data_IF_830827262129
#
_entry.id   IF_830827262129
#
_cell.length_a   1.000
_cell.length_b   1.000
_cell.length_c   1.000
_cell.angle_alpha   90.00
_cell.angle_beta   90.00
_cell.angle_gamma   90.00
#
_symmetry.space_group_name_H-M   'P 1'
#
loop_
_entity.id
_entity.type
_entity.pdbx_description
1 polymer ?
#
# COMPACT_ATOMS: atom_id res chain seq x y z
N UNK A 1 15.61 2.03 -30.49
CA UNK A 1 15.08 2.99 -29.24
C UNK A 1 13.86 3.46 -29.08
N UNK A 2 12.89 3.28 -28.78
CA UNK A 2 11.63 3.69 -28.74
C UNK A 2 11.69 5.46 -28.49
N UNK A 3 11.04 6.23 -29.15
CA UNK A 3 11.26 7.70 -29.03
C UNK A 3 9.97 8.49 -28.55
N UNK A 4 8.73 7.92 -28.30
CA UNK A 4 7.80 8.80 -28.20
C UNK A 4 6.86 7.52 -27.35
N UNK A 5 6.66 7.32 -26.44
CA UNK A 5 5.56 6.67 -25.36
C UNK A 5 4.15 7.59 -25.14
N UNK A 6 3.15 6.97 -25.13
CA UNK A 6 1.79 7.04 -25.23
C UNK A 6 1.43 6.15 -23.74
N UNK A 7 0.55 7.39 -23.17
CA UNK A 7 0.47 6.46 -21.62
C UNK A 7 -1.39 6.63 -21.69
N UNK A 8 -2.00 5.45 -21.33
CA UNK A 8 -3.91 5.20 -21.12
C UNK A 8 -3.78 5.29 -20.06
N UNK A 9 -4.61 6.21 -19.20
CA UNK A 9 -4.85 6.66 -17.99
C UNK A 9 -3.49 7.55 -17.12
N UNK A 10 -2.95 7.64 -17.60
CA UNK A 10 -1.94 8.55 -17.00
C UNK A 10 -1.89 9.31 -15.81
N UNK A 11 -3.69 10.06 -15.55
CA UNK A 11 -3.70 10.53 -14.11
C UNK A 11 -3.73 9.80 -13.03
N UNK A 12 -3.37 8.39 -13.26
CA UNK A 12 -3.29 7.37 -12.61
C UNK A 12 -1.91 7.15 -11.39
N UNK A 13 -1.87 7.76 -10.46
CA UNK A 13 -0.94 7.51 -9.41
C UNK A 13 0.66 6.80 -10.04
N UNK A 14 0.26 5.58 -10.00
CA UNK A 14 1.38 4.52 -10.79
C UNK A 14 1.82 5.07 -11.88
N UNK A 15 1.15 5.32 -12.89
CA UNK A 15 1.14 5.67 -14.16
C UNK A 15 2.02 6.92 -14.23
N UNK A 16 1.82 7.67 -13.82
CA UNK A 16 1.76 9.29 -13.72
C UNK A 16 3.65 9.18 -13.21
N UNK A 17 3.77 8.17 -12.17
CA UNK A 17 5.32 8.21 -12.05
C UNK A 17 6.04 7.73 -12.66
N UNK A 18 5.50 5.74 -13.90
CA UNK A 18 6.35 6.34 -14.46
C UNK A 18 6.72 7.03 -15.75
N UNK A 19 6.16 7.62 -15.71
CA UNK A 19 5.67 8.90 -17.11
C UNK A 19 6.75 9.62 -17.01
N UNK A 20 6.75 10.16 -15.39
CA UNK A 20 7.98 11.19 -15.22
C UNK A 20 9.56 10.23 -14.96
N UNK A 21 9.46 8.88 -15.12
CA UNK A 21 10.93 8.49 -14.39
C UNK A 21 11.20 8.19 -16.44
N UNK A 22 10.18 8.11 -17.18
CA UNK A 22 10.50 7.87 -18.50
C UNK A 22 11.17 9.28 -19.42
N UNK A 23 10.49 10.29 -18.96
CA UNK A 23 10.45 11.82 -19.20
C UNK A 23 11.58 12.41 -18.78
N UNK A 24 12.34 11.69 -17.76
CA UNK A 24 13.41 12.25 -17.16
C UNK A 24 14.71 11.61 -17.92
N UNK A 25 14.36 10.20 -19.02
CA UNK A 25 15.35 9.42 -19.32
C UNK A 25 14.97 10.71 -20.85
N UNK A 26 14.50 11.22 -21.19
CA UNK A 26 14.59 12.23 -22.49
C UNK A 26 13.84 11.35 -23.12
N UNK A 27 12.62 10.66 -22.83
CA UNK A 27 11.71 10.03 -23.74
C UNK A 27 10.48 11.02 -23.87
N UNK A 28 9.81 11.05 -25.22
CA UNK A 28 8.58 12.05 -25.17
C UNK A 28 7.81 11.58 -24.77
N UNK A 29 6.71 12.07 -23.85
CA UNK A 29 5.49 11.90 -23.10
C UNK A 29 4.44 11.94 -23.92
N UNK A 30 3.40 11.89 -24.07
CA UNK A 30 1.61 11.86 -24.24
C UNK A 30 1.23 11.05 -23.52
N UNK A 31 0.01 10.95 -23.24
CA UNK A 31 -1.11 10.46 -22.13
C UNK A 31 -2.34 10.76 -22.15
N UNK A 32 -3.61 10.29 -22.24
CA UNK A 32 -4.63 10.07 -22.25
C UNK A 32 -5.24 10.15 -20.88
N UNK A 33 -6.29 10.69 -20.46
CA UNK A 33 -7.18 10.33 -18.98
C UNK A 33 -8.25 10.79 -19.04
N UNK A 34 -9.74 10.41 -18.77
CA UNK A 34 -11.12 10.37 -18.55
C UNK A 34 -11.41 12.37 -17.56
N UNK A 35 -10.59 12.02 -16.69
CA UNK A 35 -10.99 13.42 -15.98
C UNK A 35 -9.33 14.06 -16.02
N UNK A 36 -9.70 15.77 -16.04
CA UNK A 36 -8.43 16.25 -15.72
C UNK A 36 -8.39 16.49 -13.66
N UNK A 37 -7.29 15.88 -13.41
CA UNK A 37 -6.55 16.16 -12.22
C UNK A 37 -5.20 16.77 -11.53
N UNK A 38 -5.27 17.11 -10.87
CA UNK A 38 -3.79 17.58 -10.46
C UNK A 38 -2.65 16.95 -11.07
N UNK A 39 -2.83 16.01 -11.20
CA UNK A 39 -1.25 14.73 -11.17
C UNK A 39 -1.52 15.34 -12.60
N UNK A 40 -2.43 14.74 -13.88
CA UNK A 40 -2.65 15.21 -15.05
C UNK A 40 -2.05 17.01 -15.39
N UNK A 41 -2.33 17.97 -15.03
CA UNK A 41 -2.15 19.18 -14.58
C UNK A 41 -0.32 19.44 -14.37
N UNK A 42 0.34 18.81 -13.28
CA UNK A 42 2.02 18.57 -13.14
C UNK A 42 2.22 18.09 -14.17
N UNK A 43 1.75 16.95 -14.67
CA UNK A 43 2.29 16.72 -15.92
C UNK A 43 2.53 17.47 -17.07
N UNK A 44 1.62 18.07 -17.44
CA UNK A 44 1.09 18.75 -18.69
C UNK A 44 2.22 20.18 -18.37
N UNK A 45 2.57 20.64 -17.41
CA UNK A 45 3.57 21.57 -16.58
C UNK A 45 4.96 21.32 -17.11
N UNK A 46 5.22 20.07 -16.90
CA UNK A 46 6.29 19.34 -17.10
C UNK A 46 6.71 18.99 -18.98
N UNK A 47 5.57 19.03 -19.70
CA UNK A 47 5.98 19.44 -21.55
C UNK A 47 5.34 17.91 -21.79
N UNK A 48 4.39 17.48 -20.89
CA UNK A 48 3.86 16.49 -21.65
C UNK A 48 2.56 16.65 -22.06
N UNK A 49 2.19 15.89 -23.34
CA UNK A 49 0.73 15.98 -24.00
C UNK A 49 -0.18 15.32 -23.31
N UNK A 50 -1.09 15.93 -22.57
CA UNK A 50 -2.64 15.14 -22.00
C UNK A 50 -3.67 15.50 -23.08
N UNK A 51 -4.26 14.56 -23.26
CA UNK A 51 -5.32 14.23 -23.51
C UNK A 51 -6.68 13.78 -22.77
N UNK A 52 -7.80 15.32 -22.78
CA UNK A 52 -8.43 14.27 -22.14
C UNK A 52 -9.77 12.97 -23.12
N UNK A 53 -10.42 12.27 -22.25
CA UNK A 53 -10.79 11.44 -23.24
C UNK A 53 -10.30 10.08 -23.96
N UNK A 54 -10.50 9.17 -24.28
CA UNK A 54 -10.02 8.39 -24.56
C UNK A 54 -10.17 8.25 -26.91
N UNK A 55 -9.42 8.47 -26.99
CA UNK A 55 -9.72 8.77 -28.62
C UNK A 55 -8.73 7.93 -29.64
N UNK A 56 -8.82 7.41 -30.93
CA UNK A 56 -7.55 6.73 -31.86
C UNK A 56 -6.47 7.56 -32.07
N UNK A 57 -7.28 9.22 -32.55
CA UNK A 57 -6.16 10.12 -32.16
C UNK A 57 -4.96 10.57 -31.60
N UNK A 58 -5.25 9.73 -30.41
CA UNK A 58 -4.50 10.41 -29.41
C UNK A 58 -3.01 9.79 -28.92
N UNK A 59 -2.93 8.94 -29.98
CA UNK A 59 -1.97 7.78 -30.22
C UNK A 59 -1.02 8.08 -31.67
N UNK A 60 -1.59 9.03 -32.03
CA UNK A 60 -0.54 9.58 -33.41
C UNK A 60 1.00 9.39 -33.14
N UNK A 61 1.78 8.52 -33.55
CA UNK A 61 3.30 9.24 -33.44
C UNK A 61 3.78 8.35 -32.31
N UNK A 62 3.07 7.74 -31.65
CA UNK A 62 3.75 7.02 -30.36
C UNK A 62 4.42 5.61 -31.08
N UNK A 63 5.96 5.28 -30.64
CA UNK A 63 6.53 4.19 -31.20
C UNK A 63 6.00 2.72 -29.99
N UNK A 64 5.21 3.40 -29.09
CA UNK A 64 4.91 2.68 -27.64
C UNK A 64 3.55 2.99 -27.13
N UNK A 65 2.86 2.25 -26.52
CA UNK A 65 1.49 2.26 -26.04
C UNK A 65 1.50 2.16 -24.36
N UNK A 66 1.56 2.51 -23.62
CA UNK A 66 1.84 1.81 -22.04
C UNK A 66 0.11 1.89 -21.45
N UNK A 67 -0.32 0.95 -20.64
CA UNK A 67 -1.91 0.80 -20.43
C UNK A 67 -1.82 0.80 -18.80
N UNK A 68 -2.72 1.04 -18.29
CA UNK A 68 -2.95 0.51 -17.12
C UNK A 68 -4.45 -0.86 -16.65
N UNK A 69 -3.79 -1.72 -16.06
CA UNK A 69 -4.61 -2.67 -15.41
C UNK A 69 -6.04 -2.35 -15.49
N UNK A 70 -6.71 -1.20 -15.57
CA UNK A 70 -7.38 -0.81 -15.25
C UNK A 70 -8.45 -0.40 -16.61
N UNK A 71 -7.38 -0.15 -17.99
CA UNK A 71 -8.39 -0.17 -18.73
C UNK A 71 -8.74 -1.36 -19.79
N UNK A 72 -9.08 -1.64 -20.65
CA UNK A 72 -9.77 -2.56 -21.00
C UNK A 72 -9.47 -2.88 -22.15
N UNK A 73 -9.66 -4.32 -22.84
CA UNK A 73 -9.29 -4.22 -24.25
C UNK A 73 -9.99 -3.61 -25.28
N UNK A 74 -11.09 -3.19 -25.26
CA UNK A 74 -11.88 -2.57 -26.09
C UNK A 74 -11.78 -1.25 -25.99
N UNK A 75 -10.97 -0.50 -25.73
CA UNK A 75 -10.26 1.02 -25.13
C UNK A 75 -9.89 1.35 -26.67
N UNK A 76 -10.28 2.60 -27.05
CA UNK A 76 -10.01 2.90 -28.38
C UNK A 76 -8.69 2.99 -28.97
N UNK A 77 -8.11 3.19 -27.87
CA UNK A 77 -6.42 3.74 -28.47
C UNK A 77 -5.95 2.24 -28.28
N UNK A 78 -6.61 1.43 -27.69
CA UNK A 78 -5.61 -0.12 -27.98
C UNK A 78 -5.83 -0.40 -29.11
N UNK A 79 -7.35 -0.29 -29.50
CA UNK A 79 -8.04 -1.02 -30.81
C UNK A 79 -6.90 -0.05 -31.92
N UNK A 80 -6.40 0.86 -31.81
CA UNK A 80 -5.43 1.78 -32.77
C UNK A 80 -4.47 1.41 -32.31
N UNK A 81 -3.65 1.25 -31.85
CA UNK A 81 -2.37 1.06 -31.49
C UNK A 81 -2.20 -0.65 -32.09
N UNK A 82 -3.15 -1.44 -32.11
CA UNK A 82 -2.85 -3.00 -32.78
C UNK A 82 -3.20 -2.90 -34.19
N UNK A 83 -4.18 -1.78 -34.70
CA UNK A 83 -4.59 -1.60 -35.68
C UNK A 83 -3.17 -1.30 -37.04
N UNK A 84 -2.19 -0.42 -36.22
CA UNK A 84 -1.14 0.32 -35.95
C UNK A 84 -0.25 -0.18 -36.57
N UNK A 85 -0.19 -1.78 -35.80
CA UNK A 85 0.75 -2.73 -35.23
C UNK A 85 2.00 -1.87 -34.24
N UNK A 86 1.49 -0.70 -33.18
CA UNK A 86 2.31 -0.27 -32.63
C UNK A 86 2.19 -1.16 -31.15
N UNK A 87 3.19 -1.19 -30.55
CA UNK A 87 3.56 -2.23 -29.35
C UNK A 87 2.59 -2.06 -28.54
N UNK A 88 2.12 -2.63 -27.74
CA UNK A 88 1.35 -1.93 -26.32
C UNK A 88 1.72 -2.85 -25.25
N UNK A 89 2.23 -2.02 -23.90
CA UNK A 89 2.26 -2.92 -22.84
C UNK A 89 1.77 -2.78 -21.70
N UNK A 90 1.85 -3.23 -20.63
CA UNK A 90 1.64 -3.10 -19.26
C UNK A 90 2.21 -2.09 -18.48
N UNK A 91 1.60 -1.37 -17.60
CA UNK A 91 2.29 -0.41 -16.68
C UNK A 91 3.62 -1.51 -15.82
N UNK A 92 3.29 -2.86 -15.53
CA UNK A 92 4.30 -3.63 -15.19
C UNK A 92 5.69 -4.22 -15.80
N UNK A 93 4.85 -4.21 -17.09
CA UNK A 93 6.63 -4.48 -17.68
C UNK A 93 7.12 -3.60 -18.01
N UNK A 94 6.41 -2.37 -18.45
CA UNK A 94 6.81 -0.61 -18.36
C UNK A 94 8.13 -0.08 -17.20
N UNK A 95 7.44 -0.52 -15.66
CA UNK A 95 8.36 -0.62 -14.73
C UNK A 95 9.47 -1.73 -14.81
N UNK A 96 9.38 -2.64 -15.41
CA UNK A 96 10.10 -3.77 -15.33
C UNK A 96 10.95 -3.44 -16.28
N UNK A 97 11.37 -2.39 -17.26
CA UNK A 97 11.99 -1.89 -18.08
C UNK A 97 12.84 -0.75 -17.43
N UNK A 98 12.15 0.39 -16.77
CA UNK A 98 12.99 0.95 -15.98
C UNK A 98 14.50 0.42 -14.86
N UNK A 99 14.00 -1.20 -14.47
CA UNK A 99 14.92 -1.67 -13.73
C UNK A 99 15.64 -2.16 -13.80
N UNK A 100 16.16 -2.35 -15.13
CA UNK A 100 16.73 -3.33 -15.43
C UNK A 100 18.62 -2.90 -15.40
N UNK A 101 18.46 -2.13 -15.46
CA UNK A 101 19.91 -1.47 -15.20
C UNK A 101 20.13 -0.97 -13.95
N UNK A 102 19.82 -1.44 -12.00
CA UNK A 102 19.29 -0.95 -11.23
C UNK A 102 19.52 -2.17 -10.36
N UNK A 103 20.53 -2.34 -9.17
CA UNK A 103 20.19 -2.79 -8.13
C UNK A 103 18.42 -2.95 -7.85
N UNK A 104 17.47 -3.79 -7.89
CA UNK A 104 16.41 -4.24 -7.66
C UNK A 104 16.28 -4.40 -6.42
N UNK A 105 15.22 -3.34 -5.36
CA UNK A 105 14.10 -4.11 -4.24
C UNK A 105 13.34 -4.07 -4.22
N UNK A 106 12.40 -5.31 -4.09
CA UNK A 106 10.83 -5.39 -4.18
C UNK A 106 9.92 -5.60 -2.95
N UNK A 107 9.41 -5.09 -2.71
CA UNK A 107 7.93 -5.35 -1.90
C UNK A 107 6.69 -5.79 -2.20
N UNK A 108 6.71 -7.43 -1.35
CA UNK A 108 5.25 -7.74 -2.00
C UNK A 108 4.95 -8.27 -0.54
N UNK A 109 3.43 -8.91 -0.79
CA UNK A 109 2.55 -9.21 -0.28
C UNK A 109 0.96 -8.68 0.62
N UNK A 110 0.24 -9.29 1.01
CA UNK A 110 -0.82 -9.05 0.68
C UNK A 110 -1.41 -7.64 1.12
N UNK A 111 -0.26 -7.24 2.53
CA UNK A 111 -0.42 -6.04 3.84
C UNK A 111 0.87 -5.70 4.08
N UNK A 112 1.11 -4.32 4.64
CA UNK A 112 2.02 -3.74 4.65
C UNK A 112 3.18 -3.60 3.64
N UNK A 113 3.05 -3.85 2.35
CA UNK A 113 3.50 -3.19 0.72
C UNK A 113 4.00 -1.90 1.41
N UNK A 114 2.83 -0.73 1.24
CA UNK A 114 3.37 1.01 1.23
C UNK A 114 4.31 1.01 2.06
N UNK A 115 3.68 0.34 3.58
CA UNK A 115 4.80 1.18 4.42
C UNK A 115 6.03 0.33 4.53
N UNK A 116 5.93 -0.97 4.18
CA UNK A 116 7.77 -1.37 3.98
C UNK A 116 8.24 -0.79 2.89
N UNK A 117 7.67 -0.61 1.78
CA UNK A 117 8.71 0.09 0.28
C UNK A 117 9.20 1.77 1.20
N UNK A 118 8.22 2.56 1.34
CA UNK A 118 8.31 3.52 2.21
C UNK A 118 9.81 3.39 3.19
N UNK A 119 9.69 2.65 4.10
CA UNK A 119 10.44 2.41 5.08
C UNK A 119 12.19 2.15 4.48
N UNK A 120 12.12 1.25 3.26
CA UNK A 120 13.13 0.66 3.17
C UNK A 120 13.90 1.72 2.21
N UNK A 121 12.88 2.38 0.97
CA UNK A 121 13.44 3.74 0.52
C UNK A 121 13.98 4.65 1.22
N UNK A 122 13.23 5.34 2.61
CA UNK A 122 13.99 6.37 3.54
C UNK A 122 14.87 5.64 4.31
N UNK A 123 14.99 4.56 4.12
CA UNK A 123 16.32 3.66 4.41
C UNK A 123 17.60 4.13 3.49
N UNK A 124 17.54 3.83 2.38
CA UNK A 124 18.25 3.99 1.09
C UNK A 124 18.85 5.56 1.39
N UNK A 125 17.86 6.24 1.50
CA UNK A 125 18.24 8.28 1.17
C UNK A 125 19.05 8.54 2.70
N UNK A 126 18.15 7.97 3.40
CA UNK A 126 19.47 8.63 4.93
C UNK A 126 20.80 7.65 4.74
N UNK A 127 20.73 6.77 4.18
CA UNK A 127 22.00 6.13 4.02
C UNK A 127 23.13 6.97 3.07
N UNK A 128 22.46 7.84 1.81
CA UNK A 128 22.83 8.38 1.07
C UNK A 128 23.15 7.81 -0.55
N UNK A 129 22.41 6.39 -0.90
CA UNK A 129 22.02 5.68 -1.67
C UNK A 129 21.23 6.32 -2.74
N UNK A 130 20.45 7.31 -2.64
CA UNK A 130 19.72 7.72 -3.18
C UNK A 130 18.87 7.22 -4.35
N UNK A 131 18.18 6.11 -3.98
CA UNK A 131 17.82 4.94 -4.48
C UNK A 131 16.52 6.16 -5.21
N UNK A 132 16.23 5.30 -7.25
CA UNK A 132 14.68 5.58 -7.77
C UNK A 132 14.05 4.73 -7.00
N UNK A 133 12.90 5.34 -6.65
CA UNK A 133 11.42 4.70 -5.75
C UNK A 133 10.34 4.53 -6.42
N UNK A 134 9.54 3.50 -6.24
CA UNK A 134 8.22 3.49 -6.77
C UNK A 134 7.20 2.94 -6.01
N UNK A 135 6.34 3.60 -4.75
CA UNK A 135 5.43 3.19 -4.72
C UNK A 135 3.73 3.57 -4.63
N UNK A 136 2.79 2.24 -4.05
CA UNK A 136 1.91 2.88 -4.30
C UNK A 136 1.00 3.89 -3.81
N UNK A 137 1.54 4.20 -3.10
CA UNK A 137 0.72 5.40 -2.13
C UNK A 137 1.75 6.61 -1.65
N UNK A 138 1.32 7.51 -1.57
CA UNK A 138 2.69 8.87 -1.13
C UNK A 138 3.25 8.38 0.52
N UNK A 139 4.39 8.61 0.15
CA UNK A 139 5.55 8.67 1.44
C UNK A 139 5.60 9.94 1.89
N UNK A 140 5.29 10.32 3.32
CA UNK A 140 5.58 11.47 3.74
C UNK A 140 6.87 11.96 3.75
N UNK A 141 7.47 11.25 4.01
CA UNK A 141 9.37 12.05 4.28
C UNK A 141 9.74 13.00 2.72
N UNK A 142 9.45 12.20 1.54
CA UNK A 142 9.20 13.00 0.44
C UNK A 142 8.17 13.45 -0.40
N UNK A 143 6.98 13.19 -0.04
CA UNK A 143 5.63 13.64 -0.19
C UNK A 143 5.07 13.59 -1.69
N UNK A 144 5.56 12.40 -2.01
CA UNK A 144 5.84 11.81 -3.43
C UNK A 144 5.41 9.82 -3.64
N UNK A 145 4.77 9.52 -4.59
CA UNK A 145 4.97 7.99 -4.78
C UNK A 145 6.00 7.91 -5.56
N UNK A 146 6.49 8.56 -6.04
CA UNK A 146 7.72 8.70 -6.90
C UNK A 146 8.85 9.18 -6.70
N UNK A 147 9.97 8.67 -6.82
CA UNK A 147 11.26 9.50 -6.44
C UNK A 147 12.74 9.19 -7.14
N UNK A 148 13.13 9.90 -7.99
CA UNK A 148 14.32 9.71 -8.94
C UNK A 148 15.22 10.13 -8.31
N UNK A 149 16.55 9.45 -8.08
CA UNK A 149 17.70 9.22 -7.35
C UNK A 149 18.58 8.86 -8.43
N UNK A 150 19.68 9.75 -8.64
CA UNK A 150 20.78 8.75 -9.39
C UNK A 150 21.80 7.42 -8.95
N UNK A 151 21.48 7.39 -7.86
CA UNK A 151 21.95 5.91 -6.84
C UNK A 151 21.50 4.79 -7.85
N UNK A 152 22.46 3.41 -7.84
CA UNK A 152 22.37 2.42 -8.54
C UNK A 152 20.96 1.23 -7.60
N UNK A 153 20.49 1.86 -6.96
CA UNK A 153 19.23 0.75 -6.25
C UNK A 153 17.57 1.62 -7.13
N UNK A 154 17.01 0.56 -7.18
CA UNK A 154 15.51 0.41 -7.32
C UNK A 154 15.01 0.35 -6.26
N UNK A 155 14.03 0.88 -5.64
CA UNK A 155 12.87 0.65 -4.69
C UNK A 155 11.17 0.45 -5.48
N UNK A 156 10.81 -0.80 -4.88
CA UNK A 156 9.48 -0.61 -5.91
C UNK A 156 8.69 -1.36 -5.23
N UNK A 157 7.07 -1.14 -4.68
CA UNK A 157 6.30 -1.97 -4.81
C UNK A 157 6.00 -2.72 -5.79
N UNK A 158 5.31 -3.99 -5.50
CA UNK A 158 4.89 -5.22 -6.28
C UNK A 158 3.85 -6.21 -6.35
N UNK A 159 2.81 -5.60 -7.00
CA UNK A 159 1.63 -5.47 -6.68
C UNK A 159 1.10 -6.67 -7.25
N UNK A 160 0.67 -7.90 -5.79
CA UNK A 160 0.64 -9.55 -6.33
C UNK A 160 -1.21 -9.16 -7.13
N UNK A 161 -1.62 -8.48 -7.21
CA UNK A 161 -2.95 -8.20 -7.33
C UNK A 161 -3.75 -8.62 -8.55
N UNK A 162 -3.04 -8.16 -9.53
CA UNK A 162 -3.32 -9.16 -11.07
C UNK A 162 -1.87 -9.43 -11.60
N UNK A 163 -1.44 -10.31 -10.75
CA UNK A 163 -0.02 -10.92 -11.06
C UNK A 163 1.20 -9.89 -11.88
N UNK A 164 1.36 -8.83 -11.83
CA UNK A 164 2.09 -7.95 -12.22
C UNK A 164 3.47 -8.24 -11.64
N UNK A 165 3.55 -8.38 -10.62
CA UNK A 165 5.33 -8.58 -9.53
C UNK A 165 5.75 -9.36 -10.66
N UNK A 166 5.30 -10.46 -10.98
CA UNK A 166 5.98 -11.19 -11.98
C UNK A 166 6.25 -10.78 -13.39
N UNK A 167 6.45 -9.63 -13.63
CA UNK A 167 7.31 -8.93 -14.43
C UNK A 167 8.51 -8.50 -14.25
N UNK A 168 8.56 -8.88 -12.21
CA UNK A 168 10.06 -8.02 -12.25
C UNK A 168 10.94 -9.31 -11.71
N UNK A 169 12.70 -8.78 -11.90
CA UNK A 169 13.86 -9.61 -11.44
C UNK A 169 14.36 -8.97 -10.23
N UNK A 170 14.10 -9.10 -8.75
CA UNK A 170 15.01 -8.33 -7.91
C UNK A 170 15.81 -8.84 -7.33
N UNK A 171 16.99 -8.04 -6.69
CA UNK A 171 18.13 -8.41 -6.42
C UNK A 171 17.86 -9.00 -5.26
N UNK A 172 16.89 -7.89 -4.65
CA UNK A 172 16.74 -8.04 -3.10
C UNK A 172 14.66 -7.93 -2.88
N UNK A 173 14.19 -9.24 -2.16
CA UNK A 173 12.66 -9.45 -2.29
C UNK A 173 12.79 -9.53 -0.80
N UNK A 174 11.62 -8.62 -0.19
CA UNK A 174 10.74 -8.38 0.76
C UNK A 174 9.32 -9.11 0.76
N UNK A 175 8.73 -10.03 1.29
CA UNK A 175 7.87 -10.31 1.41
C UNK A 175 6.87 -10.99 3.02
N UNK A 176 6.33 -9.84 2.90
CA UNK A 176 5.54 -9.07 4.38
C UNK A 176 4.38 -10.44 5.14
N UNK A 177 3.78 -11.03 3.57
CA UNK A 177 2.76 -12.24 4.41
C UNK A 177 1.93 -12.73 2.75
N UNK A 178 1.16 -13.34 3.23
CA UNK A 178 0.52 -13.99 2.01
C UNK A 178 -0.92 -14.37 2.73
N UNK A 179 -2.04 -13.48 2.54
CA UNK A 179 -3.54 -14.10 2.82
C UNK A 179 -4.42 -14.34 1.86
N UNK A 180 -5.61 -14.61 1.96
CA UNK A 180 -6.75 -14.76 1.39
C UNK A 180 -7.37 -13.58 0.66
N UNK A 181 -6.64 -13.51 -0.51
CA UNK A 181 -7.12 -11.90 -1.00
C UNK A 181 -7.00 -12.10 -2.68
N UNK A 182 -7.73 -11.37 -3.57
CA UNK A 182 -7.42 -11.73 -4.93
C UNK A 182 -8.02 -12.48 -6.19
N UNK A 183 -8.69 -13.35 -5.43
CA UNK A 183 -9.26 -14.80 -5.20
C UNK A 183 -10.04 -13.93 -6.99
N UNK A 184 -10.82 -12.99 -7.07
CA UNK A 184 -11.25 -12.08 -8.53
C UNK A 184 -9.98 -12.55 -9.60
N UNK A 185 -8.77 -12.46 -8.93
CA UNK A 185 -7.93 -12.87 -10.41
C UNK A 185 -6.98 -13.83 -10.20
N UNK A 186 -7.03 -14.42 -8.81
CA UNK A 186 -6.14 -15.87 -9.15
C UNK A 186 -7.12 -17.00 -8.79
N UNK A 187 -8.52 -16.95 -8.32
CA UNK A 187 -9.86 -17.96 -8.32
C UNK A 187 -9.39 -18.87 -7.18
N UNK A 188 -8.47 -19.26 -6.83
CA UNK A 188 -8.42 -19.79 -5.88
C UNK A 188 -6.76 -19.86 -4.72
N UNK A 189 -6.99 -20.01 -4.09
CA UNK A 189 -5.50 -19.80 -3.15
C UNK A 189 -4.72 -20.31 -3.31
N UNK A 190 -4.49 -21.61 -3.56
CA UNK A 190 -3.82 -22.19 -4.10
C UNK A 190 -3.08 -21.82 -5.30
N UNK A 191 -3.71 -21.05 -6.40
CA UNK A 191 -2.57 -20.25 -7.32
C UNK A 191 -2.21 -18.44 -6.66
N UNK A 192 -2.87 -17.88 -5.71
CA UNK A 192 -1.92 -17.16 -5.06
C UNK A 192 -0.24 -17.41 -4.47
N UNK A 193 -0.65 -18.78 -3.38
CA UNK A 193 0.50 -19.51 -3.03
C UNK A 193 1.72 -19.48 -4.49
N UNK A 194 0.89 -20.36 -5.72
CA UNK A 194 1.63 -20.66 -6.87
C UNK A 194 2.90 -19.42 -7.61
N UNK A 195 1.74 -18.14 -7.49
CA UNK A 195 2.36 -16.55 -7.91
C UNK A 195 3.52 -15.92 -7.20
N UNK A 196 3.28 -16.09 -5.98
CA UNK A 196 4.60 -15.78 -4.66
C UNK A 196 5.53 -16.86 -4.92
N UNK A 197 5.27 -18.53 -5.06
CA UNK A 197 6.14 -19.18 -5.15
C UNK A 197 7.03 -18.60 -6.48
N UNK A 198 6.64 -18.39 -7.68
CA UNK A 198 6.93 -18.54 -8.87
C UNK A 198 7.93 -17.19 -8.88
N UNK A 199 7.64 -15.76 -7.63
CA UNK A 199 7.88 -14.43 -7.74
C UNK A 199 9.18 -14.88 -6.64
N UNK A 200 9.33 -15.31 -5.68
CA UNK A 200 10.21 -16.06 -4.86
C UNK A 200 11.61 -16.12 -5.95
N UNK A 201 11.33 -17.53 -6.37
CA UNK A 201 12.03 -17.35 -7.77
C UNK A 201 12.70 -16.64 -8.66
N UNK A 202 12.05 -15.54 -9.24
CA UNK A 202 12.53 -15.05 -10.24
C UNK A 202 13.70 -14.28 -9.23
N UNK A 203 13.61 -13.76 -7.85
CA UNK A 203 15.04 -13.38 -7.25
C UNK A 203 16.42 -13.71 -7.50
N UNK A 204 17.26 -12.80 -7.77
CA UNK A 204 18.25 -13.43 -8.71
C UNK A 204 18.85 -14.43 -7.51
N UNK A 205 20.33 -15.25 -8.23
CA UNK A 205 20.86 -16.38 -7.24
C UNK A 205 21.82 -15.12 -6.48
N UNK A 206 22.16 -14.02 -6.89
CA UNK A 206 23.35 -13.18 -5.95
C UNK A 206 22.48 -12.76 -5.07
N UNK A 207 21.02 -12.62 -5.37
CA UNK A 207 20.55 -11.77 -4.26
C UNK A 207 19.78 -12.41 -2.81
N UNK A 208 18.84 -11.63 -2.34
CA UNK A 208 18.67 -12.48 -0.98
C UNK A 208 16.78 -12.48 -0.46
N UNK A 209 16.07 -12.92 -0.63
CA UNK A 209 14.85 -12.96 0.09
C UNK A 209 14.49 -12.97 1.02
N UNK A 210 13.90 -11.77 2.02
CA UNK A 210 13.42 -11.39 3.19
C UNK A 210 12.07 -11.99 3.46
N UNK A 211 12.20 -12.64 4.12
CA UNK A 211 10.47 -13.30 4.06
C UNK A 211 9.64 -13.77 5.70
N UNK A 212 8.29 -13.13 5.75
CA UNK A 212 8.19 -13.30 7.14
C UNK A 212 8.15 -14.57 7.84
N UNK A 213 8.68 -14.94 8.72
CA UNK A 213 8.70 -16.48 9.71
C UNK A 213 7.55 -16.73 10.41
N UNK A 214 6.31 -15.60 10.35
CA UNK A 214 5.24 -15.69 11.37
C UNK A 214 4.10 -16.25 9.98
N UNK A 215 4.36 -16.30 9.00
CA UNK A 215 3.50 -16.39 7.79
C UNK A 215 4.18 -18.63 7.20
N UNK A 216 2.93 -19.14 7.41
CA UNK A 216 3.28 -20.54 7.60
C UNK A 216 3.24 -20.67 6.00
N UNK A 217 3.02 -19.73 4.82
CA UNK A 217 3.03 -20.09 3.30
C UNK A 217 3.96 -19.85 3.38
N UNK A 218 4.92 -18.72 3.56
CA UNK A 218 5.98 -18.32 3.34
C UNK A 218 7.33 -19.68 3.81
N UNK A 219 7.30 -19.75 4.91
CA UNK A 219 7.24 -20.99 5.83
C UNK A 219 7.61 -22.08 4.85
N UNK A 220 6.16 -22.71 4.19
CA UNK A 220 6.47 -23.75 3.27
C UNK A 220 7.44 -23.53 2.30
N UNK A 221 6.65 -22.36 0.99
CA UNK A 221 7.42 -22.42 -0.21
C UNK A 221 8.97 -22.18 0.25
N UNK A 222 9.42 -21.72 1.31
CA UNK A 222 10.88 -21.53 1.09
C UNK A 222 11.54 -22.25 1.68
N UNK A 223 11.34 -23.77 2.37
CA UNK A 223 11.66 -25.38 2.27
C UNK A 223 12.14 -25.68 1.53
N UNK A 224 11.91 -25.64 0.54
CA UNK A 224 12.69 -26.19 -0.70
C UNK A 224 13.63 -25.16 -1.38
N UNK A 225 13.62 -23.89 -1.23
CA UNK A 225 13.92 -22.85 -1.70
C UNK A 225 15.85 -22.81 -1.85
N UNK A 226 16.82 -23.01 -2.72
CA UNK A 226 17.99 -23.02 -2.83
C UNK A 226 19.07 -22.05 -2.46
N UNK A 227 18.14 -21.00 -2.53
CA UNK A 227 19.33 -19.53 -2.89
C UNK A 227 19.27 -18.70 -1.77
N UNK A 228 19.78 -17.72 -1.23
CA UNK A 228 19.41 -16.95 0.23
C UNK A 228 18.44 -16.33 0.11
N UNK A 229 17.87 -16.59 1.15
CA UNK A 229 16.87 -15.81 2.30
C UNK A 229 17.49 -15.88 4.23
N UNK A 230 16.55 -14.82 4.15
CA UNK A 230 16.55 -14.78 5.77
C UNK A 230 15.20 -14.83 6.30
N UNK A 231 14.89 -15.26 7.82
CA UNK A 231 13.41 -14.93 8.36
C UNK A 231 13.36 -13.69 9.15
N UNK A 232 12.56 -12.82 8.95
CA UNK A 232 12.09 -12.04 9.92
C UNK A 232 10.86 -12.53 10.22
N UNK A 233 10.38 -11.82 11.51
CA UNK A 233 9.27 -12.48 12.71
C UNK A 233 9.23 -11.93 14.05
N UNK A 234 7.94 -11.92 14.47
CA UNK A 234 7.94 -11.78 15.84
C UNK A 234 8.33 -13.12 16.87
N UNK A 235 8.20 -14.18 16.09
CA UNK A 235 8.33 -15.35 16.90
C UNK A 235 9.32 -16.21 17.10
N UNK A 236 9.60 -17.04 17.45
CA UNK A 236 10.82 -18.27 17.90
C UNK A 236 10.85 -18.64 16.14
N UNK A 237 11.86 -18.91 15.72
CA UNK A 237 12.54 -19.28 14.31
C UNK A 237 12.55 -18.42 13.40
N UNK A 238 12.43 -16.97 13.50
CA UNK A 238 13.45 -15.97 12.27
C UNK A 238 14.41 -15.81 12.75
N UNK A 239 15.58 -15.45 12.16
CA UNK A 239 16.46 -14.90 11.98
C UNK A 239 16.83 -13.74 12.54
N UNK A 240 16.28 -12.56 12.35
CA UNK A 240 15.69 -11.26 12.75
C UNK A 240 14.48 -11.59 13.44
N UNK A 241 14.34 -10.81 14.59
CA UNK A 241 12.76 -11.02 15.48
C UNK A 241 13.50 -10.31 16.70
N UNK A 242 12.69 -9.57 17.45
CA UNK A 242 12.29 -8.82 18.57
C UNK A 242 12.15 -8.91 19.68
N UNK A 243 12.87 -8.69 20.82
CA UNK A 243 12.49 -9.01 22.55
C UNK A 243 11.84 -7.30 23.01
N UNK A 244 11.20 -8.01 24.14
CA UNK A 244 11.47 -6.49 25.19
C UNK A 244 10.21 -5.09 24.09
N UNK A 245 9.28 -5.97 23.35
CA UNK A 245 8.80 -5.17 22.93
C UNK A 245 7.52 -3.76 24.19
N UNK A 246 7.98 -2.54 23.54
CA UNK A 246 7.12 -1.42 24.15
C UNK A 246 6.08 -1.59 23.05
N UNK A 247 5.10 -0.91 23.37
CA UNK A 247 4.06 -0.04 22.22
C UNK A 247 3.73 1.26 23.35
N UNK A 248 3.74 2.51 22.96
CA UNK A 248 3.79 4.01 23.42
C UNK A 248 2.96 4.59 22.50
N UNK A 249 1.22 4.01 22.24
CA UNK A 249 0.65 5.06 21.58
C UNK A 249 1.14 5.05 19.42
N UNK A 250 1.25 5.62 19.08
CA UNK A 250 1.75 5.37 17.93
C UNK A 250 3.14 5.20 17.84
N UNK A 251 4.02 5.32 18.53
CA UNK A 251 5.58 4.57 19.08
C UNK A 251 5.73 2.68 19.36
N UNK A 252 7.06 2.16 19.04
CA UNK A 252 6.97 1.20 19.66
C UNK A 252 8.80 1.75 19.62
N UNK A 253 9.16 0.57 20.64
CA UNK A 253 10.37 0.32 21.45
C UNK A 253 10.52 -0.96 21.24
N UNK A 254 11.90 -1.40 20.88
CA UNK A 254 12.38 -2.82 20.41
C UNK A 254 13.59 -3.09 20.75
N UNK A 255 14.02 -4.63 21.62
CA UNK A 255 15.91 -4.77 21.56
C UNK A 255 15.32 -6.09 20.41
N UNK A 256 16.13 -5.78 19.11
CA UNK A 256 16.41 -6.50 17.74
C UNK A 256 17.43 -7.91 18.41
N UNK A 257 17.27 -8.74 17.77
CA UNK A 257 18.46 -9.82 17.57
C UNK A 257 18.27 -10.37 16.30
N UNK A 258 19.80 -10.99 16.01
CA UNK A 258 19.75 -11.19 14.38
C UNK A 258 20.82 -12.35 15.20
N UNK A 259 20.17 -14.30 14.10
CA UNK A 259 20.78 -14.82 14.75
C UNK A 259 21.19 -15.57 16.45
N UNK A 260 19.97 -14.69 17.01
CA UNK A 260 20.38 -15.00 18.42
C UNK A 260 21.40 -13.81 19.00
N UNK A 261 21.70 -13.12 18.46
CA UNK A 261 23.00 -12.03 19.08
C UNK A 261 22.21 -10.86 19.10
N UNK A 262 22.20 -10.13 20.14
CA UNK A 262 21.70 -8.80 20.56
C UNK A 262 22.30 -7.86 19.22
N UNK A 263 21.84 -7.26 18.75
CA UNK A 263 21.98 -6.29 17.40
C UNK A 263 22.17 -4.79 18.57
N UNK A 264 20.66 -4.09 18.59
CA UNK A 264 20.56 -2.62 19.26
C UNK A 264 19.24 -2.91 19.80
N UNK A 265 18.57 -1.94 20.19
CA UNK A 265 17.35 -1.32 20.90
C UNK A 265 17.18 -0.30 19.74
N UNK A 266 16.04 -0.30 19.17
CA UNK A 266 15.36 0.49 18.22
C UNK A 266 13.96 1.07 18.73
N UNK A 267 13.63 2.50 18.46
CA UNK A 267 12.58 2.89 18.56
C UNK A 267 12.02 3.00 16.91
N UNK A 268 11.00 3.12 16.90
CA UNK A 268 10.04 3.05 15.84
C UNK A 268 9.07 3.94 15.92
N UNK A 269 8.64 5.13 15.27
CA UNK A 269 7.56 6.19 14.95
C UNK A 269 6.66 5.35 14.52
N UNK A 270 6.34 4.42 14.04
CA UNK A 270 5.00 3.52 14.40
C UNK A 270 4.63 2.43 15.27
N UNK A 271 3.06 2.67 15.92
CA UNK A 271 2.75 1.66 16.40
C UNK A 271 2.43 0.61 16.14
N UNK A 272 1.94 -0.62 16.76
CA UNK A 272 1.70 -1.41 16.49
C UNK A 272 2.50 -2.91 15.99
N UNK A 273 2.61 -4.06 16.38
CA UNK A 273 3.22 -4.88 16.44
C UNK A 273 3.69 -5.33 14.70
N UNK A 274 2.57 -5.19 13.95
CA UNK A 274 2.22 -5.74 12.42
C UNK A 274 4.06 -4.16 11.84
N UNK A 275 3.74 -3.04 12.35
CA UNK A 275 5.19 -2.58 12.21
C UNK A 275 6.31 -2.53 12.26
N UNK A 276 5.99 -3.46 13.96
CA UNK A 276 7.88 -3.82 14.05
C UNK A 276 8.46 -5.07 13.59
N UNK A 277 7.56 -6.03 12.63
CA UNK A 277 7.63 -6.68 11.98
C UNK A 277 7.91 -6.17 10.34
N UNK A 278 7.25 -5.14 10.01
CA UNK A 278 7.70 -4.46 8.67
C UNK A 278 9.18 -3.77 8.96
N UNK A 279 9.67 -3.19 9.87
CA UNK A 279 10.60 -2.78 10.45
C UNK A 279 11.90 -3.80 10.45
N UNK A 280 11.73 -5.24 10.79
CA UNK A 280 12.44 -6.05 11.13
C UNK A 280 13.07 -6.58 9.39
N UNK A 281 12.03 -6.54 8.72
CA UNK A 281 12.58 -6.50 7.62
C UNK A 281 13.24 -5.75 6.89
N UNK A 282 12.75 -4.20 7.08
CA UNK A 282 13.84 -3.47 6.53
C UNK A 282 15.46 -3.15 7.49
N UNK A 283 15.15 -3.47 7.92
CA UNK A 283 16.61 -3.57 9.25
C UNK A 283 17.54 -4.72 8.85
N UNK A 284 17.06 -6.28 8.34
CA UNK A 284 17.53 -7.45 7.77
C UNK A 284 18.43 -6.80 6.37
N UNK A 285 17.17 -5.61 5.47
CA UNK A 285 17.92 -5.63 4.77
C UNK A 285 18.96 -4.76 4.82
N UNK A 286 18.82 -3.56 5.36
CA UNK A 286 19.93 -2.50 5.68
C UNK A 286 21.66 -3.40 6.35
N UNK A 287 20.98 -4.08 7.34
CA UNK A 287 22.64 -5.16 7.48
C UNK A 287 22.87 -6.37 6.79
N UNK A 288 21.92 -6.27 5.30
CA UNK A 288 22.69 -7.25 4.36
C UNK A 288 23.51 -6.46 3.29
N UNK A 289 22.98 -4.94 2.87
CA UNK A 289 23.45 -4.06 2.34
C UNK A 289 24.62 -3.43 2.95
N UNK A 290 25.13 -3.64 4.74
CA UNK A 290 26.29 -3.36 5.38
C UNK A 290 26.23 -1.75 5.79
N UNK A 291 24.72 -1.35 5.80
CA UNK A 291 24.62 0.46 6.33
C UNK A 291 24.71 0.38 7.72
N UNK A 292 25.11 1.26 7.85
CA UNK A 292 25.25 1.69 9.60
C UNK A 292 24.28 1.60 10.57
N UNK A 293 24.45 0.47 11.38
CA UNK A 293 23.88 0.86 12.47
C UNK A 293 22.93 2.37 12.91
N UNK A 294 24.00 3.01 12.88
CA UNK A 294 22.88 4.25 13.75
C UNK A 294 21.93 4.96 12.28
N UNK A 295 23.11 4.81 11.42
CA UNK A 295 21.85 5.21 10.26
C UNK A 295 20.32 4.95 10.40
N UNK A 296 20.36 3.43 10.40
CA UNK A 296 19.42 2.23 10.59
C UNK A 296 18.49 2.68 11.32
N UNK A 297 18.80 2.76 12.63
CA UNK A 297 18.59 3.55 13.86
C UNK A 297 17.61 4.98 14.21
N UNK A 298 18.78 5.85 13.18
CA UNK A 298 18.11 7.14 12.68
C UNK A 298 16.76 7.34 12.00
N UNK A 299 16.82 6.36 11.08
CA UNK A 299 15.76 6.04 9.80
C UNK A 299 14.44 5.77 10.41
N UNK A 300 14.09 4.75 11.31
CA UNK A 300 13.57 4.05 12.19
C UNK A 300 12.86 5.19 13.02
N UNK A 301 13.46 5.48 13.84
CA UNK A 301 13.26 6.49 14.64
C UNK A 301 12.37 7.76 13.77
N UNK A 302 12.86 8.73 13.21
CA UNK A 302 12.23 9.63 12.31
C UNK A 302 11.68 9.34 10.87
N UNK A 303 10.86 8.33 10.68
CA UNK A 303 10.01 7.69 9.82
C UNK A 303 8.64 8.07 10.02
N UNK A 304 8.22 9.14 8.80
CA UNK A 304 6.77 9.75 9.45
C UNK A 304 5.44 9.14 8.64
N UNK A 305 6.09 7.44 7.99
CA UNK A 305 4.83 6.75 7.49
C UNK A 305 4.44 7.24 6.33
N UNK A 306 3.17 6.69 6.00
CA UNK A 306 3.03 6.88 4.47
C UNK A 306 1.44 7.51 4.29
N UNK A 307 1.04 8.28 3.81
CA UNK A 307 -0.06 8.66 3.91
C UNK A 307 -1.31 7.18 4.11
N UNK A 308 -2.07 8.04 4.87
CA UNK A 308 -3.18 6.86 5.19
C UNK A 308 -2.95 5.64 5.15
N UNK A 309 -1.75 5.51 6.51
CA UNK A 309 -1.49 4.21 7.39
C UNK A 309 -1.07 5.12 8.58
N UNK A 310 -2.47 4.77 9.51
CA UNK A 310 -2.73 5.43 10.51
C UNK A 310 -1.81 7.47 10.96
N UNK A 311 -2.51 7.72 9.75
CA UNK A 311 -1.71 9.23 9.83
C UNK A 311 -2.95 9.67 11.08
N UNK A 312 -1.87 10.91 11.20
CA UNK A 312 -3.27 11.85 12.22
C UNK A 312 -3.41 13.11 11.70
N UNK A 313 -4.57 13.11 11.17
CA UNK A 313 -5.24 14.15 10.46
C UNK A 313 -5.60 15.45 11.10
N UNK A 314 -5.41 15.42 12.90
CA UNK A 314 -6.09 15.91 13.46
C UNK A 314 -5.92 15.86 15.19
N UNK A 315 -4.98 16.62 15.60
CA UNK A 315 -4.48 16.48 16.97
C UNK A 315 -4.45 17.75 18.21
N UNK A 316 -5.53 17.72 19.28
CA UNK A 316 -5.85 18.73 20.00
C UNK A 316 -5.75 17.95 21.24
N UNK A 317 -5.72 18.73 22.42
CA UNK A 317 -6.29 18.48 23.77
C UNK A 317 -7.59 17.72 23.90
N UNK A 318 -8.63 17.78 22.67
CA UNK A 318 -9.72 17.45 23.17
C UNK A 318 -10.32 16.41 22.18
N UNK A 319 -9.31 16.29 20.45
CA UNK A 319 -10.00 15.28 19.68
C UNK A 319 -8.45 14.48 19.11
N UNK A 320 -8.31 13.35 18.85
CA UNK A 320 -7.68 12.66 17.95
C UNK A 320 -8.30 12.31 16.47
N UNK A 321 -8.17 12.94 15.64
CA UNK A 321 -8.51 12.25 14.70
C UNK A 321 -7.59 11.25 13.04
N UNK A 322 -7.53 10.35 12.96
CA UNK A 322 -6.56 9.41 12.34
C UNK A 322 -7.68 8.59 11.09
N UNK A 323 -6.53 9.01 9.87
CA UNK A 323 -7.25 8.14 8.75
C UNK A 323 -6.35 7.31 8.00
N UNK A 324 -7.02 6.05 7.59
CA UNK A 324 -5.83 4.90 7.66
C UNK A 324 -6.95 3.67 6.34
N UNK A 325 -5.73 3.44 5.81
CA UNK A 325 -6.25 3.12 4.09
C UNK A 325 -6.92 1.44 4.53
N UNK A 326 -7.30 1.10 5.73
CA UNK A 326 -7.07 -0.46 6.06
C UNK A 326 -8.70 -0.75 5.43
N UNK A 327 -8.61 -1.53 4.87
CA UNK A 327 -9.83 -2.23 3.84
C UNK A 327 -10.10 -3.66 3.25
N UNK A 328 -9.53 -4.44 4.44
CA UNK A 328 -9.65 -6.08 4.95
C UNK A 328 -9.63 -6.33 6.32
N UNK A 329 -10.30 -7.43 7.04
CA UNK A 329 -10.58 -7.34 7.83
C UNK A 329 -9.17 -7.70 8.74
N UNK A 330 -8.06 -8.14 8.04
CA UNK A 330 -6.78 -8.35 8.99
C UNK A 330 -5.94 -7.05 9.40
N UNK A 331 -5.81 -5.92 7.80
CA UNK A 331 -5.59 -4.54 8.42
C UNK A 331 -6.65 -3.91 9.22
N UNK A 332 -7.92 -3.98 9.57
CA UNK A 332 -8.79 -3.15 10.29
C UNK A 332 -8.39 -3.91 11.75
N UNK A 333 -8.37 -4.94 11.91
CA UNK A 333 -8.05 -5.57 13.41
C UNK A 333 -6.69 -5.04 13.74
N UNK A 334 -5.69 -5.08 12.94
CA UNK A 334 -3.92 -4.63 13.28
C UNK A 334 -4.63 -2.97 13.68
N UNK A 335 -4.97 -2.17 12.99
CA UNK A 335 -5.25 -0.75 13.13
C UNK A 335 -5.91 -0.25 14.35
N UNK A 336 -6.81 -1.34 14.79
CA UNK A 336 -7.60 -0.94 15.89
C UNK A 336 -6.91 -1.02 16.99
N UNK A 337 -6.10 -2.64 16.81
CA UNK A 337 -5.23 -2.72 17.75
C UNK A 337 -3.80 -1.79 18.41
N UNK A 338 -3.43 -1.22 17.50
CA UNK A 338 -2.46 -0.39 17.36
C UNK A 338 -2.81 1.13 18.29
N UNK A 339 -4.23 1.27 17.59
CA UNK A 339 -4.49 2.86 18.43
C UNK A 339 -5.61 2.46 19.93
N UNK A 340 -5.66 0.90 20.05
CA UNK A 340 -6.21 0.76 21.57
C UNK A 340 -5.05 1.10 22.65
N UNK A 341 -3.58 2.00 22.14
CA UNK A 341 -2.96 1.90 23.12
C UNK A 341 -2.69 3.61 23.18
N UNK A 342 -3.33 4.13 22.56
CA UNK A 342 -3.53 5.90 22.82
C UNK A 342 -4.56 5.69 23.74
N UNK A 343 -4.14 6.92 24.56
CA UNK A 343 -4.74 7.40 25.44
C UNK A 343 -6.11 8.03 25.08
N UNK A 344 -7.68 7.18 24.76
CA UNK A 344 -8.38 8.15 24.44
C UNK A 344 -9.70 7.26 25.49
N UNK A 345 -10.61 7.92 25.32
CA UNK A 345 -11.73 7.91 26.67
C UNK A 345 -13.16 7.19 25.62
N UNK A 346 -12.97 7.35 24.10
CA UNK A 346 -13.84 6.51 23.21
C UNK A 346 -13.22 6.32 21.74
N UNK A 347 -13.16 5.50 21.44
CA UNK A 347 -13.13 5.12 19.71
C UNK A 347 -14.14 5.29 19.01
N UNK A 348 -14.52 6.08 17.85
CA UNK A 348 -15.13 6.00 17.33
C UNK A 348 -14.65 6.07 15.65
N UNK A 349 -15.36 4.92 15.02
CA UNK A 349 -14.72 3.98 14.14
C UNK A 349 -15.54 4.37 12.51
N UNK A 350 -14.97 5.46 11.45
CA UNK A 350 -16.00 5.74 10.29
C UNK A 350 -15.08 4.55 9.53
N UNK A 351 -16.12 3.20 8.73
CA UNK A 351 -15.67 2.72 7.85
C UNK A 351 -16.68 2.75 6.35
N UNK A 352 -15.85 2.38 5.38
CA UNK A 352 -16.24 2.27 4.02
C UNK A 352 -15.44 1.22 3.46
N UNK A 353 -16.77 -0.44 2.90
CA UNK A 353 -16.38 -1.20 2.34
C UNK A 353 -15.77 -0.97 1.34
N UNK A 354 -14.96 -1.47 0.83
CA UNK A 354 -14.27 -1.24 -0.57
C UNK A 354 -14.48 -2.62 -1.55
N UNK A 355 -14.84 -2.54 -2.51
CA UNK A 355 -15.81 -3.52 -3.54
C UNK A 355 -16.70 -4.39 -3.18
N UNK A 356 -17.70 -4.94 -4.13
CA UNK A 356 -18.93 -5.61 -3.48
C UNK A 356 -18.08 -6.78 -3.40
N UNK A 357 -17.41 -7.40 -3.84
CA UNK A 357 -17.24 -9.22 -4.12
C UNK A 357 -15.74 -9.53 -2.64
N UNK A 358 -15.72 -8.53 -2.73
CA UNK A 358 -14.58 -8.27 -0.99
C UNK A 358 -15.72 -8.39 0.11
N UNK A 359 -16.52 -7.43 -0.14
CA UNK A 359 -17.59 -7.42 1.05
C UNK A 359 -18.41 -8.77 1.30
N UNK A 360 -18.69 -9.29 0.23
CA UNK A 360 -19.20 -11.03 -0.24
C UNK A 360 -18.69 -11.94 0.44
N UNK A 361 -17.47 -11.86 -0.32
CA UNK A 361 -16.46 -13.63 0.62
C UNK A 361 -16.15 -12.94 2.02
N UNK A 362 -16.33 -11.88 2.54
CA UNK A 362 -15.22 -11.55 3.58
C UNK A 362 -16.84 -11.33 4.75
N UNK A 363 -17.89 -11.35 4.57
CA UNK A 363 -18.53 -10.68 5.31
C UNK A 363 -18.49 -11.12 6.79
N UNK A 364 -18.68 -12.22 7.04
CA UNK A 364 -18.28 -13.22 8.36
C UNK A 364 -17.23 -12.40 9.27
N UNK A 365 -16.10 -12.28 8.21
CA UNK A 365 -14.63 -11.79 8.97
C UNK A 365 -14.46 -10.44 9.20
N UNK A 366 -15.50 -9.82 8.82
CA UNK A 366 -15.64 -8.06 8.73
C UNK A 366 -16.71 -8.00 9.63
N UNK A 367 -18.01 -8.61 9.88
CA UNK A 367 -18.54 -8.44 11.36
C UNK A 367 -18.28 -8.81 13.00
N UNK A 368 -17.04 -9.67 12.58
CA UNK A 368 -15.71 -9.58 13.91
C UNK A 368 -14.50 -8.70 13.91
N UNK A 369 -14.81 -7.70 12.76
CA UNK A 369 -13.35 -6.81 12.98
C UNK A 369 -13.17 -5.55 13.67
N UNK A 370 -14.35 -5.14 14.41
CA UNK A 370 -15.10 -3.87 15.37
C UNK A 370 -15.38 -4.11 16.69
N UNK A 371 -14.76 -5.27 17.20
CA UNK A 371 -15.54 -5.96 18.53
C UNK A 371 -14.90 -4.54 19.46
N UNK A 372 -13.88 -4.17 19.40
CA UNK A 372 -12.96 -3.62 20.26
C UNK A 372 -13.42 -1.43 19.94
N UNK A 373 -14.33 -1.55 19.30
CA UNK A 373 -14.74 -0.03 18.62
C UNK A 373 -16.18 0.57 19.86
N UNK A 374 -16.32 1.39 20.22
CA UNK A 374 -17.25 2.00 21.21
C UNK A 374 -17.69 2.57 20.03
N UNK A 375 -18.04 2.85 18.94
CA UNK A 375 -18.98 3.74 18.31
C UNK A 375 -18.51 3.15 16.87
N UNK A 376 -19.16 2.78 15.79
CA UNK A 376 -19.11 2.44 14.80
C UNK A 376 -20.25 3.41 13.68
N UNK A 377 -19.61 3.41 12.68
CA UNK A 377 -20.32 4.35 11.29
C UNK A 377 -19.87 3.40 10.26
N UNK A 378 -21.01 3.46 9.47
CA UNK A 378 -20.63 2.31 8.13
C UNK A 378 -21.67 3.37 7.43
N UNK A 379 -20.98 3.53 6.18
CA UNK A 379 -21.14 4.16 4.76
C UNK A 379 -21.08 3.16 3.90
N UNK A 380 -21.79 4.13 2.97
CA UNK A 380 -22.04 3.02 1.48
C UNK A 380 -20.65 2.28 0.70
N UNK A 381 -20.95 0.70 0.52
CA UNK A 381 -19.89 0.68 -0.57
C UNK A 381 -18.90 1.81 -1.47
N UNK A 382 -18.04 1.63 -1.52
CA UNK A 382 -16.79 1.79 -2.69
C UNK A 382 -16.82 0.97 -3.82
N UNK A 383 -17.34 1.00 -4.29
CA UNK A 383 -17.64 0.16 -5.99
C UNK A 383 -16.05 0.03 -6.56
N UNK A 384 -15.33 0.78 -6.73
CA UNK A 384 -14.15 0.38 -7.12
C UNK A 384 -14.22 -0.01 -9.05
N UNK A 385 -15.37 0.36 -9.59
CA UNK A 385 -15.61 0.14 -10.75
C UNK A 385 -16.19 -1.14 -10.71
N UNK A 386 -16.53 -1.92 -9.62
CA UNK A 386 -17.00 -3.10 -9.69
C UNK A 386 -19.13 -2.72 -10.01
N UNK A 387 -20.05 -3.97 -10.86
CA UNK A 387 -20.88 -3.44 -10.80
C UNK A 387 -21.63 -4.13 -9.47
N UNK A 388 -22.70 -3.60 -9.06
CA UNK A 388 -23.38 -3.99 -7.73
C UNK A 388 -23.73 -5.21 -7.64
N UNK A 389 -23.55 -6.15 -7.01
CA UNK A 389 -23.93 -7.51 -6.42
C UNK A 389 -25.35 -7.31 -5.51
N UNK A 390 -26.49 -8.25 -6.47
CA UNK A 390 -27.37 -8.74 -5.68
C UNK A 390 -27.77 -9.34 -4.76
N UNK A 391 -28.32 -8.38 -3.52
CA UNK A 391 -28.25 -9.04 -2.11
C UNK A 391 -27.16 -8.32 -1.10
N UNK A 392 -25.74 -7.97 -1.66
CA UNK A 392 -24.49 -7.63 -1.41
C UNK A 392 -24.92 -5.81 -1.00
N UNK A 393 -24.60 -5.09 -0.02
CA UNK A 393 -24.63 -3.88 0.69
C UNK A 393 -24.27 -4.04 2.30
N UNK A 394 -23.88 -1.89 1.99
CA UNK A 394 -23.65 -2.06 3.31
C UNK A 394 -24.50 -2.75 4.77
N UNK A 395 -25.99 -2.72 4.06
CA UNK A 395 -26.55 -3.05 5.75
C UNK A 395 -26.54 -4.54 5.84
N UNK A 396 -26.25 -5.44 5.15
CA UNK A 396 -25.99 -6.66 5.51
C UNK A 396 -24.96 -6.83 6.54
N UNK A 397 -23.58 -5.96 6.11
CA UNK A 397 -22.43 -5.91 7.24
C UNK A 397 -23.50 -5.54 8.30
N UNK A 398 -24.15 -4.61 8.99
CA UNK A 398 -24.55 -3.78 9.85
C UNK A 398 -25.54 -5.10 10.58
N UNK A 399 -26.26 -5.78 9.86
CA UNK A 399 -27.12 -6.67 10.07
C UNK A 399 -25.97 -7.73 11.03
N UNK A 400 -24.87 -8.16 10.37
CA UNK A 400 -24.25 -9.17 10.34
C UNK A 400 -23.22 -8.78 12.04
N UNK A 401 -23.18 -7.88 12.04
CA UNK A 401 -22.28 -7.20 12.61
C UNK A 401 -23.32 -6.93 14.31
N UNK A 402 -24.41 -6.95 14.21
CA UNK A 402 -25.45 -6.48 14.66
C UNK A 402 -25.74 -8.05 15.44
N UNK A 403 -25.98 -9.26 14.54
CA UNK A 403 -26.07 -10.57 14.86
C UNK A 403 -24.64 -11.10 16.19
N UNK A 404 -23.42 -10.73 15.77
CA UNK A 404 -22.27 -11.04 17.02
C UNK A 404 -22.56 -9.91 17.86
N UNK A 405 -22.62 -9.01 17.57
CA UNK A 405 -22.35 -7.63 19.00
C UNK A 405 -23.87 -7.00 19.34
N UNK A 406 -25.11 -7.49 19.54
CA UNK A 406 -26.20 -6.65 19.50
C UNK A 406 -26.49 -5.70 20.33
N UNK A 407 -25.54 -4.95 21.15
CA UNK A 407 -25.61 -3.80 21.73
C UNK A 407 -24.52 -3.02 21.61
N UNK A 408 -23.75 -3.42 20.63
CA UNK A 408 -22.83 -2.17 19.72
C UNK A 408 -23.84 -1.31 19.27
N UNK A 409 -23.16 0.20 19.79
CA UNK A 409 -23.76 0.92 18.98
C UNK A 409 -23.19 1.44 17.22
N UNK A 410 -24.25 1.53 16.29
CA UNK A 410 -23.90 1.06 14.92
C UNK A 410 -24.79 1.98 14.54
N UNK A 411 -24.49 3.18 13.69
CA UNK A 411 -24.94 3.62 12.46
C UNK A 411 -24.89 3.39 11.15
N UNK A 412 -25.77 3.66 10.02
CA UNK A 412 -25.38 3.91 8.78
C UNK A 412 -26.30 4.87 8.45
N UNK A 413 -24.99 5.34 7.64
CA UNK A 413 -25.18 6.87 7.18
C UNK A 413 -24.81 6.98 5.68
N UNK A 414 -25.07 7.69 4.46
CA UNK A 414 -24.56 8.13 3.87
C UNK A 414 -23.72 9.29 4.05
N UNK A 415 -22.57 9.31 2.97
CA UNK A 415 -20.82 9.81 3.10
C UNK A 415 -21.54 11.56 3.52
N UNK A 416 -22.48 12.28 2.80
CA UNK A 416 -22.67 13.61 3.28
C UNK A 416 -23.06 13.55 4.59
N UNK A 417 -24.08 12.57 5.33
CA UNK A 417 -24.58 12.73 6.95
C UNK A 417 -23.32 12.78 7.66
N UNK A 418 -22.28 12.12 7.56
CA UNK A 418 -21.17 11.82 8.66
C UNK A 418 -20.49 12.67 9.26
N UNK A 419 -20.05 13.78 8.95
CA UNK A 419 -19.71 14.89 9.33
C UNK A 419 -20.51 15.31 10.53
N UNK A 420 -21.72 15.93 10.16
CA UNK A 420 -22.95 16.24 11.05
C UNK A 420 -23.01 15.25 12.34
N UNK A 421 -23.07 14.50 12.10
CA UNK A 421 -23.41 13.13 12.98
C UNK A 421 -22.37 12.85 14.07
N UNK A 422 -20.71 12.95 13.23
CA UNK A 422 -19.76 13.05 14.66
C UNK A 422 -19.76 14.44 15.02
N UNK A 423 -20.37 15.13 14.70
CA UNK A 423 -20.18 16.62 15.36
C UNK A 423 -21.21 16.59 16.76
N UNK A 424 -22.26 16.19 16.32
CA UNK A 424 -23.47 15.72 17.37
C UNK A 424 -22.91 14.96 18.45
N UNK A 425 -22.37 13.69 17.99
CA UNK A 425 -21.82 12.75 19.18
C UNK A 425 -20.77 12.91 19.92
N UNK A 426 -20.02 13.55 19.37
CA UNK A 426 -18.64 13.95 19.91
C UNK A 426 -18.13 14.38 20.91
N UNK A 427 -17.18 13.79 21.79
CA UNK A 427 -16.95 14.43 23.25
C UNK A 427 -15.43 14.12 23.56
N UNK A 428 -14.98 15.76 24.32
CA UNK A 428 -13.55 15.72 24.74
C UNK A 428 -13.17 14.22 25.16
N UNK A 429 -11.87 13.89 24.82
CA UNK A 429 -11.16 12.71 24.88
C UNK A 429 -11.67 11.58 23.59
N UNK A 430 -12.56 11.74 22.78
CA UNK A 430 -12.59 10.84 21.58
C UNK A 430 -11.51 10.68 20.82
N UNK A 431 -11.23 9.99 19.98
CA UNK A 431 -10.85 9.25 18.97
C UNK A 431 -11.55 8.90 18.00
N UNK A 432 -11.26 9.81 16.44
CA UNK A 432 -12.20 9.02 15.88
C UNK A 432 -10.87 8.88 14.17
N UNK A 433 -11.34 8.08 14.39
CA UNK A 433 -10.80 6.80 12.86
C UNK A 433 -11.66 6.70 11.47
N UNK A 434 -11.05 7.33 10.35
CA UNK A 434 -11.54 6.80 9.31
C UNK A 434 -11.07 5.38 8.44
N UNK A 435 -11.70 4.55 8.28
CA UNK A 435 -11.09 3.24 7.84
C UNK A 435 -11.76 3.17 6.16
N UNK A 436 -10.78 3.12 5.36
CA UNK A 436 -11.01 2.44 3.93
C UNK A 436 -10.00 2.92 2.87
N UNK A 437 -10.36 2.00 2.14
CA UNK A 437 -9.41 2.47 0.66
C UNK A 437 -10.28 2.99 -0.62
N UNK A 438 -10.88 3.37 0.07
CA UNK A 438 -12.07 4.22 -1.13
C UNK A 438 -11.68 6.31 -0.92
N UNK A 439 -13.38 7.08 -1.05
CA UNK A 439 -12.98 8.17 -0.94
C UNK A 439 -13.43 8.97 0.70
N UNK A 440 -13.23 7.71 1.58
CA UNK A 440 -13.78 8.22 2.85
C UNK A 440 -12.93 9.08 3.60
N UNK A 441 -11.70 9.38 2.76
CA UNK A 441 -10.68 10.17 3.13
C UNK A 441 -10.99 12.23 2.92
N UNK A 442 -11.98 11.76 2.25
CA UNK A 442 -12.94 13.22 2.09
C UNK A 442 -13.41 13.55 3.04
N UNK A 443 -14.69 12.60 3.16
CA UNK A 443 -15.04 12.78 5.07
C UNK A 443 -14.50 13.33 5.76
N UNK A 444 -12.98 12.41 5.98
CA UNK A 444 -12.16 12.87 7.25
C UNK A 444 -11.41 14.32 7.01
N UNK A 445 -11.24 15.00 5.35
CA UNK A 445 -10.87 15.94 5.55
C UNK A 445 -11.71 17.09 5.98
N UNK A 446 -13.03 16.98 5.67
CA UNK A 446 -14.09 17.83 5.86
C UNK A 446 -14.15 17.71 7.10
N UNK A 447 -14.29 16.68 8.15
CA UNK A 447 -14.29 16.53 9.75
C UNK A 447 -13.40 17.58 10.53
N UNK A 448 -11.94 17.69 9.98
CA UNK A 448 -10.58 18.42 10.60
C UNK A 448 -11.06 19.68 10.01
N UNK A 449 -11.64 20.19 9.12
CA UNK A 449 -12.02 21.44 8.35
C UNK A 449 -12.89 22.25 9.28
N UNK A 450 -13.87 21.35 9.43
CA UNK A 450 -14.70 21.73 10.77
C UNK A 450 -14.42 21.26 12.17
N UNK A 451 -13.58 20.75 12.59
CA UNK A 451 -12.64 20.61 13.91
C UNK A 451 -11.71 21.97 13.91
N UNK A 452 -11.29 22.64 13.53
CA UNK A 452 -10.52 23.61 13.53
C UNK A 452 -11.38 24.97 13.62
N UNK A 453 -12.59 24.98 13.53
CA UNK A 453 -13.21 26.16 13.12
C UNK A 453 -14.18 26.47 14.67
#
# INVERSE_FOLDING_TARGET
MYKHYHFIGIGGIGMSGIAQLFLRRGIKISGSDLKESKTTQDLRSQGVQIFLGHAPKNIQGADLVIYSSAIKEDNPEIQEAKRLSIPTIKRAEALAELMKEKTVITVTGSHGKTTTTSLASYLLLEAGLFPTVAIGGIFQNIDSNVSIGDGEFFVAEADESDGSFLYYQPNYSIITNIDYEHLDYYREFKNVISAFKEFINQTKKDGCVFACADDLNLRNILKDYKNRYVFFGLRAGADIFPKNIKIGGLNSEFDCFYKNKFIDRFHLALGGTHNISNALSVIALGLQLKIDLQVIKRTLAHYQGARRRLEIRFNNEKYLVIDDYAHHPSEIKATLAAIKNLKSQRTIVVFQPHRYTRTKLLLEKFSRSFDPVDYLILTDIYSANEPPIEGINTKCLYDEIKKHTPNKKIDFLHKGEITERILEIIKPGDLIITLGAGDIVKTCDELVERLKK
#
